data_IF_659793623741
#
_entry.id   IF_659793623741
#
_cell.length_a   1.000
_cell.length_b   1.000
_cell.length_c   1.000
_cell.angle_alpha   90.00
_cell.angle_beta   90.00
_cell.angle_gamma   90.00
#
_symmetry.space_group_name_H-M   'P 1'
#
loop_
_entity.id
_entity.type
_entity.pdbx_description
1 polymer ?
#
# COMPACT_ATOMS: atom_id res chain seq x y z
N UNK A 1 11.06 13.23 15.02
CA UNK A 1 10.58 12.39 14.07
C UNK A 1 9.50 12.66 12.77
N UNK A 2 9.93 12.34 11.66
CA UNK A 2 9.16 12.41 10.27
C UNK A 2 8.30 12.04 10.40
N UNK A 3 7.31 12.35 10.44
CA UNK A 3 5.77 11.61 10.35
C UNK A 3 4.98 12.34 9.03
N UNK A 4 3.99 11.21 8.69
CA UNK A 4 3.24 11.52 7.06
C UNK A 4 2.23 12.75 7.33
N UNK A 5 1.92 13.50 6.83
CA UNK A 5 1.07 14.69 6.57
C UNK A 5 -0.03 14.53 7.16
N UNK A 6 -0.43 15.65 8.43
CA UNK A 6 -1.46 15.54 8.98
C UNK A 6 -3.03 15.38 8.31
N UNK A 7 -2.66 16.05 7.26
CA UNK A 7 -4.07 16.01 5.98
C UNK A 7 -4.23 14.71 5.45
N UNK A 8 -2.98 13.87 5.47
CA UNK A 8 -2.95 13.29 4.42
C UNK A 8 -3.29 11.83 5.75
N UNK A 9 -2.74 11.86 7.22
CA UNK A 9 -3.40 10.97 7.89
C UNK A 9 -5.17 11.02 8.15
N UNK A 10 -5.34 12.39 8.02
CA UNK A 10 -7.03 12.62 8.54
C UNK A 10 -7.84 11.84 7.33
N UNK A 11 -7.35 12.07 6.13
CA UNK A 11 -7.55 11.24 4.62
C UNK A 11 -7.98 9.95 4.90
N UNK A 12 -6.92 9.43 5.13
CA UNK A 12 -6.94 7.75 5.54
C UNK A 12 -7.40 7.25 6.63
N UNK A 13 -7.68 7.88 7.54
CA UNK A 13 -8.64 7.32 8.47
C UNK A 13 -10.36 7.70 7.96
N UNK A 14 -10.84 8.62 7.59
CA UNK A 14 -11.73 8.96 7.08
C UNK A 14 -12.44 7.28 5.92
N UNK A 15 -11.73 7.29 5.39
CA UNK A 15 -11.74 6.00 4.77
C UNK A 15 -11.96 4.41 5.27
N UNK A 16 -10.62 4.99 5.84
CA UNK A 16 -10.07 3.58 6.76
C UNK A 16 -11.12 3.41 8.09
N UNK A 17 -11.59 3.97 8.74
CA UNK A 17 -13.01 4.29 9.52
C UNK A 17 -14.13 4.45 9.27
N UNK A 18 -13.96 4.60 7.96
CA UNK A 18 -15.59 5.20 7.20
C UNK A 18 -16.59 4.46 7.53
N UNK A 19 -18.08 5.08 8.39
CA UNK A 19 -18.84 4.63 9.30
C UNK A 19 -19.49 3.33 9.26
N UNK A 20 -19.81 3.21 7.55
CA UNK A 20 -20.66 2.47 7.04
C UNK A 20 -19.97 1.10 6.77
N UNK A 21 -18.34 1.57 6.17
CA UNK A 21 -17.67 0.41 5.28
C UNK A 21 -16.45 0.10 6.04
N UNK A 22 -15.93 0.80 6.91
CA UNK A 22 -14.97 1.14 7.56
C UNK A 22 -14.69 -0.15 8.79
N UNK A 23 -13.74 0.11 9.06
CA UNK A 23 -13.21 -0.72 10.35
C UNK A 23 -14.22 -0.26 11.48
N UNK A 24 -14.47 -1.27 12.21
CA UNK A 24 -15.52 -0.88 13.59
C UNK A 24 -14.39 -0.36 14.69
N UNK A 25 -15.03 0.06 15.89
CA UNK A 25 -14.07 0.49 16.64
C UNK A 25 -12.95 -0.74 17.39
N UNK A 26 -14.04 -1.52 17.86
CA UNK A 26 -13.39 -2.92 18.20
C UNK A 26 -12.19 -3.33 17.12
N UNK A 27 -12.05 -3.26 16.18
CA UNK A 27 -10.48 -3.56 15.26
C UNK A 27 -9.77 -2.79 15.12
N UNK A 28 -10.33 -1.21 15.15
CA UNK A 28 -9.40 -0.36 15.44
C UNK A 28 -8.24 -0.30 16.47
N UNK A 29 -8.78 -0.70 17.76
CA UNK A 29 -8.09 -1.16 18.80
C UNK A 29 -7.36 -2.20 18.77
N UNK A 30 -7.92 -3.12 18.31
CA UNK A 30 -7.49 -4.54 17.87
C UNK A 30 -5.96 -4.35 17.08
N UNK A 31 -6.25 -3.86 15.94
CA UNK A 31 -5.40 -3.82 14.90
C UNK A 31 -3.84 -2.46 15.57
N UNK A 32 -4.45 -1.71 16.33
CA UNK A 32 -3.57 -0.54 16.70
C UNK A 32 -2.28 -0.92 17.60
N UNK A 33 -3.48 -1.88 18.95
CA UNK A 33 -2.69 -2.89 20.07
C UNK A 33 -1.23 -3.99 19.11
N UNK A 34 -2.06 -4.31 18.55
CA UNK A 34 -0.95 -4.91 17.57
C UNK A 34 0.06 -4.86 16.84
N UNK A 35 0.08 -3.19 16.42
CA UNK A 35 1.07 -2.87 16.22
C UNK A 35 2.35 -2.04 16.89
N UNK A 36 1.43 -1.87 18.29
CA UNK A 36 1.59 -1.40 19.17
C UNK A 36 2.93 -2.08 19.73
N UNK A 37 2.56 -3.60 19.78
CA UNK A 37 3.21 -4.42 20.54
C UNK A 37 4.61 -4.44 19.56
N UNK A 38 4.68 -4.51 18.35
CA UNK A 38 5.45 -4.63 17.41
C UNK A 38 6.52 -3.59 17.43
N UNK A 39 6.08 -2.45 17.41
CA UNK A 39 6.97 -1.56 17.55
C UNK A 39 6.96 -0.80 18.79
N UNK A 40 7.27 -1.00 20.04
CA UNK A 40 7.13 -0.57 21.33
C UNK A 40 6.44 0.36 21.55
N UNK A 41 5.39 0.74 21.38
CA UNK A 41 4.43 2.33 21.65
C UNK A 41 3.45 1.97 22.19
N UNK A 42 2.61 3.27 22.91
CA UNK A 42 1.47 3.33 23.99
C UNK A 42 0.71 3.97 22.77
N UNK A 43 -0.38 3.42 22.67
CA UNK A 43 -1.69 3.96 21.68
C UNK A 43 -2.53 5.09 22.40
N UNK A 44 -3.24 5.91 22.17
CA UNK A 44 -4.02 6.89 23.44
C UNK A 44 -5.13 6.10 23.51
N UNK A 45 -6.07 5.24 22.68
CA UNK A 45 -6.91 4.58 22.55
C UNK A 45 -7.12 3.41 22.67
N UNK A 46 -6.08 2.81 23.62
CA UNK A 46 -5.88 0.96 23.55
C UNK A 46 -6.90 0.09 23.78
N UNK A 47 -8.01 0.82 24.61
CA UNK A 47 -9.40 -0.37 24.79
C UNK A 47 -10.22 0.13 24.25
N UNK A 48 -11.60 -0.77 24.05
CA UNK A 48 -12.68 -0.53 23.90
C UNK A 48 -13.68 -1.00 24.28
N UNK A 49 -15.20 -0.01 24.48
CA UNK A 49 -15.06 1.56 24.35
C UNK A 49 -14.07 2.72 24.50
N UNK A 50 -13.27 3.46 23.42
CA UNK A 50 -12.94 4.49 24.01
C UNK A 50 -13.41 5.57 23.55
N UNK A 51 -12.66 6.42 24.84
CA UNK A 51 -13.73 8.08 24.97
C UNK A 51 -13.16 9.09 24.20
N UNK A 52 -12.97 8.76 22.77
CA UNK A 52 -13.35 9.91 21.39
C UNK A 52 -14.16 10.23 20.90
N UNK A 53 -14.19 11.24 20.09
CA UNK A 53 -15.36 11.61 19.60
C UNK A 53 -16.24 10.65 18.62
N UNK A 54 -15.50 10.02 17.61
CA UNK A 54 -15.74 8.93 16.53
C UNK A 54 -14.50 8.27 16.58
N UNK A 55 -14.80 7.03 16.10
CA UNK A 55 -14.05 5.80 15.16
C UNK A 55 -12.52 6.71 14.20
N UNK A 56 -12.60 7.51 13.81
CA UNK A 56 -11.78 8.23 12.51
C UNK A 56 -10.64 8.94 13.74
N UNK A 57 -11.55 9.75 14.80
CA UNK A 57 -10.50 10.28 15.62
C UNK A 57 -9.79 9.60 16.42
N UNK A 58 -10.19 8.13 16.77
CA UNK A 58 -9.46 7.29 17.57
C UNK A 58 -8.28 6.41 16.18
N UNK A 59 -8.77 6.21 15.72
CA UNK A 59 -7.40 5.63 14.49
C UNK A 59 -6.26 6.62 14.15
N UNK A 60 -7.02 8.17 14.27
CA UNK A 60 -6.03 9.30 13.43
C UNK A 60 -4.65 9.44 14.84
N UNK A 61 -5.21 9.44 15.99
CA UNK A 61 -4.34 9.17 17.69
C UNK A 61 -4.13 8.78 17.77
N UNK A 62 -4.09 7.35 17.32
CA UNK A 62 -3.32 5.91 17.48
C UNK A 62 -2.12 6.28 16.62
N UNK A 63 -2.41 6.45 15.49
CA UNK A 63 -1.67 6.25 14.26
C UNK A 63 -0.74 7.41 14.75
N UNK A 64 -0.78 8.58 15.39
CA UNK A 64 0.28 9.97 16.08
C UNK A 64 0.97 9.14 16.11
N UNK A 65 1.00 8.39 17.17
CA UNK A 65 2.39 7.60 17.52
C UNK A 65 3.50 6.97 17.43
N UNK A 66 2.94 6.70 16.05
CA UNK A 66 3.67 5.99 15.14
C UNK A 66 4.74 7.04 14.29
N UNK A 67 6.15 6.45 14.01
CA UNK A 67 6.48 6.96 13.26
C UNK A 67 6.66 6.81 11.45
N UNK A 68 6.94 7.87 10.79
CA UNK A 68 6.08 7.97 8.99
C UNK A 68 6.81 6.29 8.38
N UNK A 69 7.36 5.80 8.98
CA UNK A 69 7.69 4.65 8.01
C UNK A 69 6.63 3.56 8.89
N UNK A 70 6.73 3.74 9.50
CA UNK A 70 5.76 2.70 10.52
C UNK A 70 3.98 3.09 10.60
N UNK A 71 4.11 4.35 9.99
CA UNK A 71 2.61 4.76 9.35
C UNK A 71 2.30 4.22 8.09
N UNK A 72 3.04 4.42 7.57
CA UNK A 72 3.03 3.74 6.18
C UNK A 72 2.21 2.52 6.22
N UNK A 73 3.19 2.09 6.68
CA UNK A 73 3.31 0.03 6.67
C UNK A 73 2.18 0.02 7.62
N UNK A 74 1.62 0.57 8.35
CA UNK A 74 0.14 0.01 9.23
C UNK A 74 -0.93 0.61 8.07
N UNK A 75 -0.92 1.90 7.21
CA UNK A 75 -1.96 1.86 6.66
C UNK A 75 -1.80 1.18 5.48
N UNK A 76 -1.08 0.81 4.70
CA UNK A 76 -0.87 -0.26 3.60
C UNK A 76 -1.32 -1.53 4.17
N UNK A 77 -1.03 -1.53 5.26
CA UNK A 77 -1.38 -3.48 5.61
C UNK A 77 -3.07 -3.19 6.07
N UNK A 78 -3.61 -2.16 6.53
CA UNK A 78 -5.05 -1.82 6.82
C UNK A 78 -5.63 -1.53 5.51
N UNK A 79 -5.18 -1.55 4.33
CA UNK A 79 -6.15 -1.19 2.74
C UNK A 79 -5.79 -2.89 2.65
N UNK A 80 -4.83 -3.55 3.10
CA UNK A 80 -4.85 -5.03 2.57
C UNK A 80 -6.02 -5.95 3.17
N UNK A 81 -6.97 -5.45 4.09
CA UNK A 81 -7.31 -6.28 5.11
C UNK A 81 -8.41 -7.04 4.10
N UNK A 82 -9.09 -8.31 3.89
CA UNK A 82 -9.75 -8.68 3.01
C UNK A 82 -11.29 -7.84 3.04
N UNK A 83 -11.53 -7.51 4.71
CA UNK A 83 -12.67 -6.70 4.62
C UNK A 83 -12.82 -5.39 3.97
N UNK A 84 -11.45 -4.61 3.42
CA UNK A 84 -11.45 -3.49 3.25
C UNK A 84 -10.78 -3.35 1.37
N UNK A 85 -9.80 -4.41 1.44
CA UNK A 85 -9.32 -4.09 -0.18
C UNK A 85 -10.20 -4.23 -1.15
N UNK A 86 -11.24 -4.45 -1.63
CA UNK A 86 -12.22 -4.24 -2.74
C UNK A 86 -12.75 -2.83 -2.95
N UNK A 87 -12.87 -2.20 -1.47
CA UNK A 87 -13.33 -0.65 -1.67
C UNK A 87 -12.75 -0.30 -2.21
N UNK A 88 -13.31 0.49 -3.50
CA UNK A 88 -12.58 1.92 -4.63
C UNK A 88 -11.90 2.71 -3.47
N UNK A 89 -12.66 3.21 -2.21
CA UNK A 89 -11.84 4.53 -1.73
C UNK A 89 -10.97 3.62 -0.90
N UNK A 90 -10.23 3.04 -0.63
CA UNK A 90 -9.60 1.81 -0.25
C UNK A 90 -8.16 1.79 -1.30
N UNK A 91 -8.47 1.06 -2.07
CA UNK A 91 -7.45 1.14 -3.51
C UNK A 91 -6.83 2.54 -4.05
N UNK A 92 -7.69 3.27 -4.31
CA UNK A 92 -7.22 4.68 -4.20
C UNK A 92 -6.47 5.43 -3.29
N UNK A 93 -6.66 5.06 -1.85
CA UNK A 93 -6.20 5.55 -1.03
C UNK A 93 -4.69 4.89 -1.10
N UNK A 94 -4.80 3.62 -1.11
CA UNK A 94 -3.27 2.63 -0.85
C UNK A 94 -2.29 3.03 -2.28
N UNK A 95 -3.21 3.72 -3.88
CA UNK A 95 -2.42 4.24 -4.85
C UNK A 95 -1.43 5.77 -4.37
N UNK A 96 -2.46 6.57 -3.28
CA UNK A 96 -1.82 7.54 -2.77
C UNK A 96 -0.68 8.02 -2.37
N UNK A 97 -0.87 6.94 -0.80
CA UNK A 97 -0.24 6.07 -0.56
C UNK A 97 1.08 6.03 -0.80
N UNK A 98 1.54 5.19 -1.78
CA UNK A 98 2.48 4.77 -2.54
C UNK A 98 3.40 5.61 -3.89
N UNK A 99 2.64 6.47 -4.06
CA UNK A 99 2.70 7.57 -5.06
C UNK A 99 3.54 8.59 -4.24
N UNK A 100 2.65 9.23 -2.97
CA UNK A 100 3.32 10.34 -2.17
C UNK A 100 4.55 9.91 -0.72
N UNK A 101 4.31 8.48 -0.62
CA UNK A 101 5.06 7.90 0.70
C UNK A 101 6.01 6.85 0.24
N UNK A 102 5.83 6.08 -1.29
CA UNK A 102 6.56 4.69 -1.95
C UNK A 102 8.07 5.08 -0.97
N UNK A 103 8.93 5.82 -0.83
CA UNK A 103 9.93 5.71 -0.57
C UNK A 103 10.42 5.25 0.64
N UNK A 104 8.95 5.61 1.78
CA UNK A 104 9.25 4.72 3.27
C UNK A 104 8.69 3.67 3.53
N UNK A 105 8.74 3.01 2.48
CA UNK A 105 8.72 1.48 2.37
C UNK A 105 10.38 0.57 2.56
N UNK A 106 9.88 0.51 3.60
CA UNK A 106 11.45 -0.04 4.18
C UNK A 106 11.74 -1.66 4.12
N UNK A 107 10.40 -2.23 3.55
CA UNK A 107 10.35 -3.54 2.94
C UNK A 107 10.84 -3.69 1.61
N UNK A 108 11.92 -3.59 1.10
CA UNK A 108 11.49 -3.68 -0.86
C UNK A 108 10.03 -4.55 -0.79
N UNK A 109 9.61 -3.99 -1.50
CA UNK A 109 8.40 -4.81 -1.84
C UNK A 109 9.04 -5.95 -2.59
N UNK A 110 9.12 -7.13 -2.31
CA UNK A 110 9.93 -8.32 -2.33
C UNK A 110 9.67 -8.04 -3.88
N UNK A 111 10.80 -8.02 -4.54
CA UNK A 111 10.95 -7.92 -6.32
C UNK A 111 10.10 -9.04 -7.07
N UNK A 112 9.51 -9.99 -6.28
CA UNK A 112 8.96 -11.35 -6.53
C UNK A 112 7.09 -10.77 -6.52
N UNK A 113 6.96 -10.31 -5.95
CA UNK A 113 5.53 -9.69 -5.53
C UNK A 113 5.31 -8.44 -6.13
N UNK A 114 6.32 -7.66 -6.55
CA UNK A 114 5.64 -6.85 -7.80
C UNK A 114 5.72 -7.34 -9.47
N UNK A 115 7.00 -8.40 -9.27
CA UNK A 115 6.82 -8.78 -10.77
C UNK A 115 5.39 -9.87 -10.63
N UNK A 116 5.05 -10.64 -9.89
CA UNK A 116 3.50 -11.09 -9.99
C UNK A 116 2.68 -10.25 -10.50
N UNK A 117 2.37 -9.20 -9.69
CA UNK A 117 1.44 -8.54 -9.92
C UNK A 117 1.35 -7.41 -11.08
N UNK A 118 2.54 -7.40 -11.44
CA UNK A 118 2.84 -6.69 -13.00
C UNK A 118 2.32 -7.86 -13.64
N UNK A 119 3.23 -9.00 -13.66
CA UNK A 119 2.95 -10.18 -14.58
C UNK A 119 0.97 -10.17 -14.66
N UNK A 120 0.44 -10.64 -13.66
CA UNK A 120 -1.07 -10.75 -13.47
C UNK A 120 -1.87 -9.26 -14.18
N UNK A 121 -1.66 -7.97 -14.23
CA UNK A 121 -1.82 -7.08 -14.98
C UNK A 121 -1.64 -7.13 -16.15
N UNK A 122 -0.61 -7.41 -17.06
CA UNK A 122 -0.12 -7.80 -18.17
C UNK A 122 -0.91 -8.87 -18.73
N UNK A 123 -1.82 -10.02 -18.08
CA UNK A 123 -1.96 -11.24 -18.24
C UNK A 123 -3.23 -11.03 -19.10
N UNK A 124 -3.95 -9.94 -19.72
CA UNK A 124 -4.55 -9.89 -20.64
C UNK A 124 -3.96 -8.88 -22.36
N UNK A 125 -2.81 -8.92 -22.17
CA UNK A 125 -2.18 -8.80 -23.03
C UNK A 125 -0.64 -9.12 -23.48
N UNK A 126 -0.52 -10.27 -23.84
CA UNK A 126 -0.17 -11.38 -24.60
C UNK A 126 1.13 -11.03 -25.09
N UNK A 127 1.25 -9.88 -25.94
CA UNK A 127 2.24 -9.74 -26.39
C UNK A 127 3.37 -8.61 -25.54
N UNK A 128 2.57 -7.43 -24.71
CA UNK A 128 3.48 -7.12 -24.30
C UNK A 128 4.14 -7.97 -22.64
N UNK A 129 3.31 -8.87 -22.06
CA UNK A 129 3.48 -10.45 -21.19
C UNK A 129 4.45 -10.57 -21.76
N UNK A 130 4.73 -11.31 -22.90
CA UNK A 130 5.74 -12.10 -23.53
C UNK A 130 7.15 -11.31 -23.75
N UNK A 131 7.05 -10.23 -24.16
CA UNK A 131 8.35 -8.99 -23.99
C UNK A 131 8.51 -8.63 -22.01
N UNK A 132 8.40 -8.36 -21.49
CA UNK A 132 8.21 -8.33 -19.90
C UNK A 132 8.69 -9.37 -19.55
N UNK A 133 8.42 -10.25 -19.81
CA UNK A 133 8.71 -12.15 -18.98
C UNK A 133 10.36 -11.99 -20.04
N UNK A 134 10.41 -11.91 -21.22
CA UNK A 134 12.00 -11.93 -22.54
C UNK A 134 12.84 -10.88 -21.40
N UNK A 135 12.43 -9.27 -21.18
CA UNK A 135 13.73 -8.31 -20.17
C UNK A 135 13.79 -8.95 -18.95
N UNK A 136 12.44 -9.39 -17.99
CA UNK A 136 12.77 -9.82 -16.60
C UNK A 136 13.86 -10.82 -16.71
N UNK A 137 13.87 -12.13 -17.80
CA UNK A 137 15.21 -13.02 -17.76
C UNK A 137 16.28 -12.36 -17.67
N UNK A 138 16.45 -11.93 -18.51
CA UNK A 138 17.84 -10.81 -18.88
C UNK A 138 18.20 -10.17 -17.78
N UNK A 139 17.42 -9.38 -17.29
CA UNK A 139 17.72 -8.84 -16.11
C UNK A 139 17.75 -10.15 -14.55
N UNK A 140 17.19 -10.81 -14.34
CA UNK A 140 17.81 -11.95 -13.62
C UNK A 140 18.83 -13.00 -13.92
N UNK A 141 19.20 -12.91 -15.24
CA UNK A 141 20.43 -13.39 -15.44
C UNK A 141 21.63 -12.37 -15.55
N UNK A 142 21.57 -11.15 -14.83
CA UNK A 142 22.44 -10.10 -14.46
C UNK A 142 22.99 -9.58 -15.75
N UNK A 143 22.33 -9.23 -16.90
CA UNK A 143 22.35 -8.90 -18.14
C UNK A 143 21.92 -7.19 -18.25
N UNK A 144 22.47 -6.79 -17.96
CA UNK A 144 22.23 -5.12 -17.77
C UNK A 144 22.44 -4.65 -19.01
N UNK A 145 22.58 -4.67 -20.51
CA UNK A 145 22.36 -4.35 -21.41
C UNK A 145 21.34 -3.57 -21.92
N UNK A 146 22.03 -2.92 -22.81
CA UNK A 146 21.03 -1.79 -23.59
C UNK A 146 19.38 -2.76 -24.58
N UNK A 147 19.63 -3.74 -24.72
CA UNK A 147 18.98 -4.90 -25.52
C UNK A 147 18.10 -4.93 -24.08
N UNK A 148 17.90 -4.84 -23.00
CA UNK A 148 16.73 -5.32 -21.88
C UNK A 148 15.91 -3.74 -21.25
N UNK A 149 16.58 -2.68 -21.62
CA UNK A 149 15.81 -1.86 -21.57
C UNK A 149 14.80 -1.21 -23.07
N UNK A 150 15.36 -2.23 -23.99
CA UNK A 150 14.66 -1.96 -25.23
C UNK A 150 13.64 -3.06 -25.20
N UNK A 151 13.65 -4.24 -24.70
CA UNK A 151 12.06 -5.40 -24.35
C UNK A 151 11.82 -4.51 -23.62
N UNK A 152 12.35 -3.78 -22.85
CA UNK A 152 11.00 -2.72 -21.81
C UNK A 152 10.25 -1.77 -22.30
N UNK A 153 10.82 -1.10 -22.92
CA UNK A 153 10.39 -0.22 -23.93
C UNK A 153 9.12 -1.07 -24.66
N UNK A 154 9.65 -2.05 -25.80
CA UNK A 154 8.84 -2.53 -26.65
C UNK A 154 7.56 -3.01 -25.45
N UNK A 155 8.01 -4.12 -24.57
CA UNK A 155 6.94 -4.11 -23.92
C UNK A 155 5.46 -3.16 -23.94
N UNK A 156 6.10 -1.94 -23.13
CA UNK A 156 5.27 -0.82 -22.99
C UNK A 156 4.66 -0.06 -24.28
N UNK A 157 5.30 -0.33 -25.02
CA UNK A 157 4.55 -0.22 -26.27
C UNK A 157 3.53 -0.74 -26.98
N UNK A 158 3.99 -2.04 -26.88
CA UNK A 158 3.00 -2.95 -26.88
C UNK A 158 1.45 -3.05 -26.18
N UNK A 159 1.80 -2.60 -24.90
CA UNK A 159 0.78 -2.23 -23.45
C UNK A 159 -0.22 -1.18 -24.15
N UNK A 160 0.49 0.02 -24.74
CA UNK A 160 -0.01 1.04 -24.93
C UNK A 160 -1.30 0.91 -26.83
N UNK A 161 -0.82 -0.04 -27.47
CA UNK A 161 -1.46 -0.42 -28.28
C UNK A 161 -2.30 -1.15 -28.11
N UNK A 162 -2.02 -2.13 -27.03
CA UNK A 162 -3.36 -2.79 -26.86
C UNK A 162 -4.42 -1.92 -26.10
N UNK A 163 -4.28 -0.95 -25.34
CA UNK A 163 -5.29 0.10 -24.68
C UNK A 163 -5.82 0.66 -25.47
N UNK A 164 -4.90 1.24 -26.68
CA UNK A 164 -5.48 2.38 -27.41
C UNK A 164 -6.39 1.86 -28.41
#
# INVERSE_FOLDING_TARGET
MAKLDDAFLSYACDILADTNAGLSGMKIVEYCNSYAIDYNRKTPYGAYPFDAPNKRTALKENLRVFEAAEQFRIIKELCEIPALCDIEKVKELKIKLFTRYGNLATEKISETELIQKTKHWLSKHPNALKQYESALAKYEGGIFERNTLDDMRLAFELLVKDVL
#
